data_IF_692409289234
#
_entry.id   IF_692409289234
#
_cell.length_a   1.000
_cell.length_b   1.000
_cell.length_c   1.000
_cell.angle_alpha   90.00
_cell.angle_beta   90.00
_cell.angle_gamma   90.00
#
_symmetry.space_group_name_H-M   'P 1'
#
loop_
_entity.id
_entity.type
_entity.pdbx_description
1 polymer ?
#
# COMPACT_ATOMS: atom_id res chain seq x y z
N UNK A 1 2.23 10.72 -8.45
CA UNK A 1 3.02 9.68 -8.79
C UNK A 1 3.17 8.34 -9.10
N UNK A 2 3.50 7.46 -9.68
CA UNK A 2 2.59 6.19 -9.33
C UNK A 2 3.03 5.28 -8.57
N UNK A 3 1.30 4.46 -8.27
CA UNK A 3 1.06 3.47 -7.16
C UNK A 3 2.45 2.44 -6.44
N UNK A 4 3.18 2.10 -7.78
CA UNK A 4 4.41 1.31 -8.33
C UNK A 4 5.96 1.77 -7.59
N UNK A 5 5.90 3.53 -8.07
CA UNK A 5 7.20 4.30 -7.15
C UNK A 5 7.19 4.23 -5.92
N UNK A 6 5.50 4.68 -5.41
CA UNK A 6 5.60 4.69 -3.78
C UNK A 6 5.52 3.46 -3.11
N UNK A 7 4.93 1.90 -3.27
CA UNK A 7 5.59 0.85 -3.36
C UNK A 7 6.64 0.53 -2.98
N UNK A 8 7.21 0.60 -4.61
CA UNK A 8 8.84 0.79 -4.41
C UNK A 8 10.05 1.54 -3.35
N UNK A 9 9.22 2.25 -2.77
CA UNK A 9 9.83 3.76 -1.84
C UNK A 9 9.37 3.40 -0.55
N UNK A 10 8.69 2.30 0.28
CA UNK A 10 7.81 2.48 1.15
C UNK A 10 8.98 2.38 2.50
N UNK A 11 9.91 1.84 2.12
CA UNK A 11 10.56 1.40 3.42
C UNK A 11 11.88 2.78 3.83
N UNK A 12 11.32 3.54 3.06
CA UNK A 12 12.10 5.21 2.96
C UNK A 12 11.31 6.13 3.26
N UNK A 13 9.83 5.79 3.18
CA UNK A 13 8.88 6.79 3.76
C UNK A 13 8.70 6.37 5.25
N UNK A 14 7.83 7.70 5.84
CA UNK A 14 7.30 7.83 7.04
C UNK A 14 6.21 6.88 7.24
N UNK A 15 6.14 6.49 8.11
CA UNK A 15 4.87 4.93 8.96
C UNK A 15 3.50 6.27 8.91
N UNK A 16 3.66 7.30 9.28
CA UNK A 16 2.63 8.07 9.40
C UNK A 16 1.93 8.85 8.33
N UNK A 17 2.53 8.58 7.25
CA UNK A 17 1.58 8.81 6.00
C UNK A 17 0.79 7.76 5.09
N UNK A 18 -0.38 8.77 4.83
CA UNK A 18 -1.40 7.56 4.18
C UNK A 18 -1.26 7.99 2.56
N UNK A 19 -1.11 6.94 1.79
CA UNK A 19 -0.96 6.35 0.43
C UNK A 19 -2.59 6.67 -0.12
N UNK A 20 -2.37 7.96 -0.95
CA UNK A 20 -4.18 7.79 -1.81
C UNK A 20 -3.69 7.69 -3.39
N UNK A 21 -5.00 7.26 -4.06
CA UNK A 21 -4.82 6.37 -5.28
C UNK A 21 -5.68 7.09 -6.37
N UNK A 22 -5.91 6.93 -7.23
CA UNK A 22 -6.98 7.25 -8.41
C UNK A 22 -7.49 5.91 -8.59
N UNK A 23 -9.14 5.57 -8.59
CA UNK A 23 -9.24 4.04 -9.00
C UNK A 23 -9.49 4.38 -10.63
N UNK A 24 -9.25 3.34 -11.53
CA UNK A 24 -9.08 1.44 -10.98
C UNK A 24 -7.76 1.56 -10.19
N UNK A 25 -7.57 1.11 -9.34
CA UNK A 25 -6.20 1.28 -8.42
C UNK A 25 -5.44 -0.38 -9.30
N UNK A 26 -3.81 0.43 -9.88
CA UNK A 26 -3.07 -0.61 -10.57
C UNK A 26 -1.88 0.23 -10.16
N UNK A 27 -0.87 -0.76 -10.82
CA UNK A 27 0.80 -0.10 -10.74
C UNK A 27 0.79 1.33 -11.11
N UNK A 28 0.11 1.43 -12.45
CA UNK A 28 0.08 2.74 -13.16
C UNK A 28 -0.64 3.97 -12.15
N UNK A 29 -1.58 3.03 -11.91
CA UNK A 29 -2.23 4.35 -10.66
C UNK A 29 -1.62 5.48 -10.61
N UNK A 30 -2.62 7.09 -10.13
CA UNK A 30 -1.68 7.95 -9.70
C UNK A 30 -1.74 7.83 -8.46
N UNK A 31 -1.13 7.93 -7.42
CA UNK A 31 -0.76 8.14 -6.13
C UNK A 31 -0.20 9.29 -5.79
N UNK A 32 -0.36 9.35 -4.68
CA UNK A 32 -0.21 10.61 -3.71
C UNK A 32 0.05 10.15 -2.12
N UNK A 33 0.98 11.06 -1.57
CA UNK A 33 1.14 10.81 -0.33
C UNK A 33 0.30 11.81 0.75
N UNK A 34 -0.39 11.47 1.56
CA UNK A 34 -1.21 12.69 2.94
C UNK A 34 -0.51 12.24 4.02
N UNK A 35 -0.68 13.67 4.58
CA UNK A 35 -0.97 13.55 6.12
C UNK A 35 -2.48 13.36 6.23
N UNK A 36 -2.86 12.13 7.10
CA UNK A 36 -4.49 12.78 7.53
C UNK A 36 -4.46 13.74 8.53
N UNK A 37 -6.05 13.57 8.56
CA UNK A 37 -6.21 15.44 8.94
C UNK A 37 -6.34 14.62 10.88
N UNK A 38 -6.31 15.44 11.68
CA UNK A 38 -6.43 15.38 12.73
C UNK A 38 -8.06 14.29 13.65
N UNK A 39 -9.14 14.60 12.39
CA UNK A 39 -9.95 13.05 12.43
C UNK A 39 -9.62 11.55 11.91
N UNK A 40 -8.32 11.61 11.51
CA UNK A 40 -8.17 10.28 11.09
C UNK A 40 -8.44 10.61 9.48
N UNK A 41 -9.13 11.41 8.92
CA UNK A 41 -9.32 11.36 6.90
C UNK A 41 -8.22 12.20 6.18
N UNK A 42 -9.21 11.25 5.14
CA UNK A 42 -8.31 11.91 3.83
C UNK A 42 -8.50 13.44 3.63
N UNK A 43 -7.46 14.31 3.64
CA UNK A 43 -7.64 15.71 3.53
C UNK A 43 -8.30 16.41 2.03
N UNK A 44 -9.22 17.16 2.61
CA UNK A 44 -10.52 17.09 1.31
C UNK A 44 -9.51 18.62 0.08
N UNK A 45 -8.60 18.33 -0.10
CA UNK A 45 -7.74 18.84 -1.41
C UNK A 45 -7.67 17.33 -1.69
N UNK A 46 -7.28 16.85 -1.79
CA UNK A 46 -6.72 14.88 -2.40
C UNK A 46 -8.12 14.49 -2.78
N UNK A 47 -9.12 14.61 -1.96
CA UNK A 47 -10.31 14.14 -2.48
C UNK A 47 -10.60 14.70 -3.46
N UNK A 48 -11.04 16.29 -3.39
CA UNK A 48 -11.15 17.26 -4.67
C UNK A 48 -10.42 17.09 -6.36
N UNK A 49 -9.29 16.30 -5.87
CA UNK A 49 -8.52 15.92 -7.18
C UNK A 49 -8.91 14.71 -7.67
N UNK A 50 -9.81 13.93 -6.63
CA UNK A 50 -10.18 12.35 -7.33
C UNK A 50 -9.61 11.48 -6.65
N UNK A 51 -8.50 11.67 -5.91
CA UNK A 51 -8.10 10.68 -5.53
C UNK A 51 -8.73 9.84 -3.93
N UNK A 52 -8.80 8.60 -3.40
CA UNK A 52 -9.23 7.70 -2.78
C UNK A 52 -8.58 6.99 -1.81
N UNK A 53 -8.84 6.97 -0.74
CA UNK A 53 -8.00 6.54 0.09
C UNK A 53 -7.81 5.01 0.00
N UNK A 54 -6.58 4.56 0.20
CA UNK A 54 -5.73 3.35 -0.57
C UNK A 54 -5.25 2.60 0.73
N UNK A 55 -4.01 3.06 1.32
CA UNK A 55 -3.86 2.40 2.78
C UNK A 55 -2.27 3.40 3.26
N UNK A 56 -2.33 3.22 4.41
CA UNK A 56 -1.67 3.81 5.42
C UNK A 56 0.11 2.64 5.21
N UNK A 57 1.29 4.17 4.99
CA UNK A 57 2.53 3.36 4.83
C UNK A 57 2.65 2.02 5.78
N UNK A 58 2.17 2.50 7.42
CA UNK A 58 2.10 1.63 8.38
C UNK A 58 1.97 0.28 7.81
N UNK A 59 1.02 0.41 7.66
CA UNK A 59 -0.27 -1.09 7.03
C UNK A 59 0.35 -1.69 6.15
N UNK A 60 1.04 -0.92 4.97
CA UNK A 60 1.55 -1.46 3.82
C UNK A 60 2.62 -2.31 4.12
N UNK A 61 3.50 -1.59 4.77
CA UNK A 61 4.67 -2.38 5.25
C UNK A 61 4.53 -3.09 6.57
N UNK A 62 3.84 -3.00 7.65
CA UNK A 62 4.16 -3.89 8.86
C UNK A 62 2.91 -5.11 8.64
N UNK A 63 1.81 -5.13 7.92
CA UNK A 63 0.67 -5.43 7.86
C UNK A 63 1.11 -6.67 6.14
N UNK A 64 1.40 -5.96 5.75
CA UNK A 64 1.39 -7.33 3.96
C UNK A 64 2.77 -7.38 3.41
N UNK A 65 3.81 -6.47 3.66
CA UNK A 65 5.01 -6.96 3.28
C UNK A 65 6.29 -7.25 4.45
N UNK A 66 5.75 -7.14 5.65
CA UNK A 66 6.57 -7.48 7.06
C UNK A 66 7.45 -9.03 6.88
N UNK A 67 8.71 -9.14 7.12
CA UNK A 67 9.46 -10.01 6.95
C UNK A 67 9.44 -10.68 5.61
N UNK A 68 8.63 -10.11 4.49
CA UNK A 68 8.89 -10.92 3.43
C UNK A 68 9.33 -9.60 2.37
N UNK A 69 9.59 -8.52 2.73
CA UNK A 69 10.16 -7.59 1.54
C UNK A 69 11.40 -8.00 0.68
N UNK A 70 12.12 -8.67 1.29
CA UNK A 70 13.55 -8.91 0.40
C UNK A 70 13.12 -10.24 -0.12
N UNK A 71 11.91 -10.98 0.10
CA UNK A 71 11.62 -12.19 -0.96
C UNK A 71 10.68 -11.62 -2.08
N UNK A 72 10.26 -10.93 -1.89
CA UNK A 72 9.02 -10.31 -2.66
C UNK A 72 10.19 -9.42 -4.06
N UNK A 73 9.53 -9.82 -5.24
CA UNK A 73 9.65 -8.90 -6.56
C UNK A 73 8.97 -7.71 -5.99
N UNK A 74 9.10 -6.94 -7.02
CA UNK A 74 8.75 -5.43 -6.89
C UNK A 74 7.17 -5.21 -7.34
N UNK A 75 7.25 -6.21 -8.46
CA UNK A 75 5.39 -6.47 -9.31
C UNK A 75 4.79 -7.46 -8.16
N UNK A 76 5.04 -8.57 -7.23
CA UNK A 76 4.47 -8.97 -6.31
C UNK A 76 4.53 -8.11 -5.05
N UNK A 77 4.98 -7.13 -4.97
CA UNK A 77 4.88 -6.36 -3.56
C UNK A 77 3.48 -5.57 -3.76
N UNK A 78 3.83 -5.29 -5.45
CA UNK A 78 2.67 -3.74 -5.98
C UNK A 78 1.33 -5.05 -5.98
N UNK A 79 1.16 -6.15 -6.43
CA UNK A 79 0.27 -7.02 -6.58
C UNK A 79 -0.71 -7.33 -4.85
N UNK A 80 0.38 -7.44 -3.77
CA UNK A 80 0.22 -8.01 -2.83
C UNK A 80 -0.88 -6.66 -2.21
N UNK A 81 0.09 -5.33 -2.39
CA UNK A 81 -0.79 -4.57 -1.19
C UNK A 81 -1.90 -3.87 -2.29
N UNK A 82 -2.18 -3.73 -3.35
CA UNK A 82 -3.03 -3.82 -4.21
C UNK A 82 -4.56 -4.12 -3.56
N UNK A 83 -4.20 -5.87 -3.50
CA UNK A 83 -4.98 -6.65 -3.31
C UNK A 83 -5.78 -6.39 -1.88
N UNK A 84 -4.42 -6.39 -0.92
CA UNK A 84 -4.93 -5.89 0.51
C UNK A 84 -5.72 -4.67 0.45
N UNK A 85 -5.50 -4.01 -0.38
CA UNK A 85 -6.04 -2.83 -0.07
C UNK A 85 -7.71 -2.61 -0.86
N UNK A 86 -7.88 -3.20 -1.77
CA UNK A 86 -9.18 -4.21 -2.19
C UNK A 86 -10.46 -4.83 -1.56
N UNK A 87 -9.53 -5.80 -0.97
CA UNK A 87 -10.04 -7.10 0.01
C UNK A 87 -9.70 -7.12 1.70
N UNK A 88 -8.97 -6.10 2.02
CA UNK A 88 -9.07 -6.08 3.52
C UNK A 88 -8.26 -7.36 3.73
N UNK A 89 -7.54 -8.36 2.93
CA UNK A 89 -7.02 -9.61 2.89
C UNK A 89 -5.48 -9.82 2.20
N UNK A 90 -5.24 -11.06 2.49
CA UNK A 90 -3.98 -11.63 1.94
C UNK A 90 -4.25 -12.21 0.82
N UNK A 91 -3.23 -12.25 -0.58
CA UNK A 91 -3.86 -13.05 -1.74
C UNK A 91 -2.87 -14.27 -1.44
N UNK A 92 -3.76 -15.39 -1.05
CA UNK A 92 -3.50 -16.87 -1.18
C UNK A 92 -2.04 -17.19 -1.01
N UNK A 93 -1.42 -17.36 -2.50
CA UNK A 93 0.18 -17.27 -2.48
C UNK A 93 1.11 -16.06 -1.46
N UNK A 94 0.56 -15.34 -1.04
CA UNK A 94 1.39 -14.41 0.09
C UNK A 94 1.37 -15.46 1.48
N UNK A 95 0.36 -15.61 1.81
CA UNK A 95 -0.78 -16.36 3.11
C UNK A 95 0.46 -17.63 2.90
N UNK A 96 0.24 -18.76 1.83
CA UNK A 96 1.58 -19.64 1.49
C UNK A 96 2.65 -19.22 1.96
N UNK A 97 3.32 -18.33 1.29
CA UNK A 97 4.80 -17.99 1.80
C UNK A 97 5.03 -17.43 2.89
N UNK A 98 3.80 -16.97 3.72
CA UNK A 98 4.01 -16.63 5.27
C UNK A 98 4.18 -17.92 5.96
N UNK A 99 3.10 -19.14 5.87
CA UNK A 99 3.93 -20.48 6.77
C UNK A 99 4.89 -20.35 5.85
N UNK A 100 5.46 -21.14 4.94
CA UNK A 100 7.02 -21.51 4.68
C UNK A 100 8.14 -20.68 5.58
N UNK A 101 7.51 -19.68 5.71
CA UNK A 101 8.89 -18.57 6.69
C UNK A 101 8.47 -18.83 7.88
N UNK A 102 7.68 -19.54 8.56
CA UNK A 102 7.36 -19.79 9.99
C UNK A 102 7.59 -21.12 10.19
N UNK A 103 8.74 -22.46 9.18
CA UNK A 103 8.92 -23.65 9.34
C UNK A 103 10.28 -23.35 9.73
#
# INVERSE_FOLDING_TARGET
MKLFEVIAKLETLDDEWCIVAKRPWSADAEAELVELTEDYRIPSAALSAGYEYFLEVSVALDAVLDGLGARLTSEQRVEAVIFYAENDAYPEWLYALRQEAAE
#
